data_IF_269790366988
#
_entry.id   IF_269790366988
#
_cell.length_a   1.000
_cell.length_b   1.000
_cell.length_c   1.000
_cell.angle_alpha   90.00
_cell.angle_beta   90.00
_cell.angle_gamma   90.00
#
_symmetry.space_group_name_H-M   'P 1'
#
loop_
_entity.id
_entity.type
_entity.pdbx_description
1 polymer ?
#
# COMPACT_ATOMS: atom_id res chain seq x y z
N UNK A 1 65.07 25.07 -19.75
CA UNK A 1 63.02 25.48 -19.96
C UNK A 1 63.07 23.60 -19.66
N UNK A 2 61.91 23.94 -18.41
CA UNK A 2 61.38 22.63 -18.30
C UNK A 2 59.71 22.62 -18.18
N UNK A 3 59.20 22.03 -19.12
CA UNK A 3 57.63 21.86 -19.66
C UNK A 3 57.40 21.34 -18.80
N UNK A 4 56.63 21.80 -17.52
CA UNK A 4 55.37 20.99 -16.58
C UNK A 4 54.39 21.92 -17.08
N UNK A 5 52.78 20.85 -17.30
CA UNK A 5 51.67 21.58 -16.99
C UNK A 5 50.72 21.40 -18.23
N UNK A 6 50.31 19.81 -18.44
CA UNK A 6 48.93 19.92 -18.72
C UNK A 6 48.30 18.56 -18.62
N UNK A 7 48.97 17.68 -18.13
CA UNK A 7 48.80 16.16 -17.87
C UNK A 7 47.49 16.20 -16.76
N UNK A 8 47.44 16.54 -15.68
CA UNK A 8 47.48 16.81 -13.88
C UNK A 8 45.26 17.78 -14.30
N UNK A 9 45.50 18.16 -15.06
CA UNK A 9 43.76 19.26 -15.35
C UNK A 9 43.48 18.06 -15.91
N UNK A 10 43.08 17.60 -17.02
CA UNK A 10 42.16 16.06 -16.89
C UNK A 10 41.74 14.98 -16.28
N UNK A 11 42.62 14.55 -15.11
CA UNK A 11 42.26 13.66 -14.56
C UNK A 11 40.67 14.36 -13.23
N UNK A 12 41.51 14.92 -12.87
CA UNK A 12 40.71 15.87 -11.83
C UNK A 12 39.18 16.35 -12.11
N UNK A 13 38.85 16.42 -13.56
CA UNK A 13 37.93 17.12 -14.31
C UNK A 13 36.73 15.67 -14.89
N UNK A 14 37.41 14.11 -14.66
CA UNK A 14 36.88 13.04 -14.62
C UNK A 14 36.41 12.63 -13.03
N UNK A 15 37.22 13.20 -12.07
CA UNK A 15 37.10 12.38 -11.34
C UNK A 15 35.94 13.15 -10.58
N UNK A 16 35.68 14.84 -10.68
CA UNK A 16 34.62 15.61 -9.86
C UNK A 16 33.40 14.85 -10.97
N UNK A 17 33.48 14.73 -12.20
CA UNK A 17 32.13 14.15 -13.13
C UNK A 17 31.64 12.34 -12.60
N UNK A 18 32.37 11.87 -11.98
CA UNK A 18 31.81 10.59 -11.76
C UNK A 18 31.05 10.56 -10.15
N UNK A 19 31.24 11.75 -9.63
CA UNK A 19 30.55 11.74 -8.26
C UNK A 19 29.22 12.52 -8.09
N UNK A 20 28.71 13.03 -9.51
CA UNK A 20 27.81 13.87 -9.67
C UNK A 20 26.38 12.65 -9.92
N UNK A 21 26.75 11.62 -9.77
CA UNK A 21 25.53 10.53 -10.55
C UNK A 21 24.59 10.20 -9.72
N UNK A 22 25.32 9.76 -8.57
CA UNK A 22 24.09 9.27 -7.34
C UNK A 22 22.88 10.11 -7.31
N UNK A 23 22.11 10.54 -8.18
CA UNK A 23 20.60 11.32 -8.01
C UNK A 23 19.80 10.28 -6.76
N UNK A 24 20.60 11.05 -5.05
CA UNK A 24 19.42 10.67 -4.24
C UNK A 24 17.95 10.28 -4.79
N UNK A 25 17.54 9.11 -4.81
CA UNK A 25 15.75 9.46 -4.81
C UNK A 25 15.34 10.29 -3.66
N UNK A 26 15.11 11.46 -3.87
CA UNK A 26 14.45 12.56 -3.45
C UNK A 26 12.93 13.04 -3.83
N UNK A 27 11.61 11.94 -3.19
CA UNK A 27 10.25 12.32 -3.91
C UNK A 27 10.28 13.96 -2.79
N UNK A 28 9.09 14.64 -3.75
CA UNK A 28 8.87 15.92 -2.76
C UNK A 28 7.60 15.60 -2.44
N UNK A 29 7.49 15.81 -0.91
CA UNK A 29 6.25 15.63 -0.63
C UNK A 29 5.63 16.68 -0.70
N UNK A 30 4.02 16.53 -0.67
CA UNK A 30 3.27 17.26 -1.17
C UNK A 30 2.23 17.09 -0.47
N UNK A 31 1.93 15.86 0.82
CA UNK A 31 0.59 16.21 1.06
C UNK A 31 0.97 15.01 2.62
N UNK A 32 0.63 15.33 3.77
CA UNK A 32 1.24 14.19 4.83
C UNK A 32 -0.08 14.55 5.90
N UNK A 33 -0.54 13.65 6.03
CA UNK A 33 -1.96 12.94 6.88
C UNK A 33 -1.30 11.79 7.87
N UNK A 34 -2.68 12.25 8.77
CA UNK A 34 -2.28 11.49 9.93
C UNK A 34 -1.12 9.41 9.21
N UNK A 35 -2.45 9.25 8.33
CA UNK A 35 -1.98 7.67 7.87
C UNK A 35 -1.79 8.15 6.21
N UNK A 36 -1.95 9.03 5.83
CA UNK A 36 -1.19 9.47 3.96
C UNK A 36 -0.30 9.89 3.68
N UNK A 37 0.75 9.78 3.07
CA UNK A 37 1.51 10.49 2.32
C UNK A 37 2.14 10.55 1.07
N UNK A 38 1.63 11.65 0.24
CA UNK A 38 1.59 11.88 -1.13
C UNK A 38 2.83 12.51 -1.23
N UNK A 39 3.60 12.40 -2.71
CA UNK A 39 4.85 12.72 -3.18
C UNK A 39 4.70 12.69 -4.41
N UNK A 40 5.17 13.47 -5.22
CA UNK A 40 5.50 14.49 -6.71
C UNK A 40 6.96 13.50 -6.43
N UNK A 41 7.12 12.95 -8.05
CA UNK A 41 8.05 12.47 -8.44
C UNK A 41 8.43 12.54 -9.73
N UNK A 42 9.14 13.41 -10.19
CA UNK A 42 9.59 13.94 -11.99
C UNK A 42 9.94 12.54 -12.04
N UNK A 43 10.35 12.20 -13.75
CA UNK A 43 10.47 11.38 -14.49
C UNK A 43 12.22 11.02 -14.31
N UNK A 44 12.90 11.93 -14.24
CA UNK A 44 14.32 12.06 -14.31
C UNK A 44 14.89 11.91 -13.05
N UNK A 45 13.75 11.94 -11.78
CA UNK A 45 14.58 11.37 -10.51
C UNK A 45 14.56 9.76 -10.21
N UNK A 46 13.82 9.10 -11.07
CA UNK A 46 13.37 7.50 -10.77
C UNK A 46 14.85 6.55 -10.98
N UNK A 47 14.94 6.04 -9.78
CA UNK A 47 16.91 5.44 -9.86
C UNK A 47 16.71 4.01 -10.66
N UNK A 48 15.82 3.82 -11.70
CA UNK A 48 15.17 2.58 -12.77
C UNK A 48 16.12 3.52 -13.71
N UNK A 49 17.96 3.10 -13.89
CA UNK A 49 18.84 4.49 -14.72
C UNK A 49 19.19 3.50 -16.01
N UNK A 50 18.46 2.18 -15.80
CA UNK A 50 18.56 1.48 -17.46
C UNK A 50 17.54 2.07 -18.24
N UNK A 51 18.60 2.65 -19.62
CA UNK A 51 17.79 3.35 -20.55
C UNK A 51 17.12 2.43 -21.45
N UNK A 52 17.28 1.07 -21.20
CA UNK A 52 16.88 0.27 -22.20
C UNK A 52 15.14 0.40 -21.45
N UNK A 53 14.92 -0.10 -20.18
CA UNK A 53 13.72 -0.09 -19.44
C UNK A 53 12.48 1.33 -19.88
N UNK A 54 13.84 2.10 -19.64
CA UNK A 54 12.61 3.50 -19.86
C UNK A 54 12.16 3.54 -21.38
N UNK A 55 12.82 2.86 -22.10
CA UNK A 55 12.00 2.70 -23.11
C UNK A 55 10.80 2.11 -23.81
N UNK A 56 10.80 1.42 -22.74
CA UNK A 56 9.57 0.19 -22.64
C UNK A 56 8.05 0.82 -21.90
N UNK A 57 8.74 2.02 -21.32
CA UNK A 57 7.15 2.83 -20.20
C UNK A 57 7.35 4.03 -21.12
N UNK A 58 5.35 3.97 -21.37
CA UNK A 58 5.33 4.90 -22.18
C UNK A 58 5.40 6.50 -21.53
N UNK A 59 5.56 7.39 -21.60
CA UNK A 59 6.04 8.81 -21.12
C UNK A 59 4.43 9.02 -20.33
N UNK A 60 4.65 9.65 -18.99
CA UNK A 60 3.34 9.96 -18.13
C UNK A 60 2.51 10.99 -19.13
N UNK A 61 1.07 10.83 -18.86
CA UNK A 61 0.28 12.21 -19.56
C UNK A 61 -0.55 12.43 -18.96
N UNK A 62 -1.45 13.53 -18.98
CA UNK A 62 -2.31 14.37 -18.25
C UNK A 62 -3.27 13.19 -17.36
N UNK A 63 -3.20 13.45 -16.51
CA UNK A 63 -4.13 12.01 -15.63
C UNK A 63 -5.37 12.48 -15.92
N UNK A 64 -6.41 11.73 -15.83
CA UNK A 64 -7.75 11.70 -16.32
C UNK A 64 -8.72 12.15 -14.85
N UNK A 65 -9.51 12.58 -15.23
CA UNK A 65 -10.52 13.41 -13.64
C UNK A 65 -11.12 12.34 -13.48
N UNK A 66 -10.57 11.54 -12.45
CA UNK A 66 -11.28 10.72 -11.41
C UNK A 66 -12.34 11.74 -10.23
N UNK A 67 -13.65 11.32 -10.11
CA UNK A 67 -14.15 11.52 -8.17
C UNK A 67 -13.13 10.80 -7.49
N UNK A 68 -13.67 10.96 -6.22
CA UNK A 68 -12.82 10.22 -5.20
C UNK A 68 -13.65 8.83 -4.70
N UNK A 69 -14.54 8.53 -5.75
CA UNK A 69 -15.37 7.20 -5.22
C UNK A 69 -14.81 6.61 -6.12
N UNK A 70 -14.52 6.74 -7.50
CA UNK A 70 -13.77 6.11 -8.92
C UNK A 70 -12.59 5.65 -8.54
N UNK A 71 -12.05 6.17 -7.78
CA UNK A 71 -10.17 5.85 -6.87
C UNK A 71 -10.78 5.35 -5.64
N UNK A 72 -11.57 5.08 -5.25
CA UNK A 72 -12.02 3.82 -4.31
C UNK A 72 -12.25 2.86 -5.48
N UNK A 73 -12.96 2.71 -6.37
CA UNK A 73 -13.16 1.73 -6.75
C UNK A 73 -12.15 0.98 -7.91
N UNK A 74 -11.29 1.60 -8.10
CA UNK A 74 -9.86 1.24 -8.69
C UNK A 74 -9.13 0.85 -6.98
N UNK A 75 -8.98 1.11 -6.66
CA UNK A 75 -8.33 1.04 -5.33
C UNK A 75 -9.23 -0.49 -4.70
N UNK A 76 -9.83 -0.25 -4.02
CA UNK A 76 -10.58 -1.66 -3.65
C UNK A 76 -10.70 -2.46 -4.45
N UNK A 77 -10.74 -2.79 -5.29
CA UNK A 77 -10.91 -4.26 -6.29
C UNK A 77 -9.58 -4.50 -6.65
N UNK A 78 -8.27 -4.18 -6.22
CA UNK A 78 -7.02 -4.68 -6.33
C UNK A 78 -6.83 -5.15 -4.71
N UNK A 79 -6.99 -7.25 -5.26
CA UNK A 79 -6.35 -7.93 -4.82
C UNK A 79 -4.80 -8.23 -4.57
N UNK A 80 -4.26 -8.71 -3.61
CA UNK A 80 -3.14 -9.29 -3.62
C UNK A 80 -2.98 -10.65 -3.04
N UNK A 81 -2.01 -11.40 -3.50
CA UNK A 81 -1.07 -12.58 -2.40
C UNK A 81 -0.20 -12.97 -2.55
N UNK A 82 0.35 -13.12 -1.09
CA UNK A 82 1.76 -13.27 -0.60
C UNK A 82 2.27 -14.75 -0.55
N UNK A 83 3.15 -15.57 -1.01
CA UNK A 83 3.82 -16.49 -0.50
C UNK A 83 4.02 -16.59 0.56
N UNK A 84 3.70 -17.14 1.67
CA UNK A 84 4.02 -17.77 2.84
C UNK A 84 4.74 -19.07 2.90
N UNK A 85 5.38 -19.27 3.91
CA UNK A 85 6.19 -20.19 4.38
C UNK A 85 5.32 -21.37 4.45
N UNK A 86 3.84 -21.39 5.21
CA UNK A 86 2.82 -22.50 5.11
C UNK A 86 1.73 -22.29 4.12
N UNK A 87 1.55 -21.36 4.32
CA UNK A 87 0.28 -21.25 3.38
C UNK A 87 0.35 -19.49 2.41
N UNK A 88 -0.33 -19.61 1.62
CA UNK A 88 -0.64 -18.30 0.63
C UNK A 88 -1.38 -17.50 1.46
N UNK A 89 -0.78 -16.05 1.31
CA UNK A 89 -1.96 -15.13 2.34
C UNK A 89 -2.48 -14.38 1.10
N UNK A 90 -3.86 -14.23 1.11
CA UNK A 90 -4.85 -13.47 0.05
C UNK A 90 -5.77 -12.39 0.66
N UNK A 91 -5.56 -11.44 0.05
CA UNK A 91 -6.20 -10.20 0.78
C UNK A 91 -6.81 -9.13 -0.40
N UNK A 92 -7.30 -7.52 0.37
CA UNK A 92 -7.31 -6.61 -0.33
C UNK A 92 -5.89 -5.39 -0.23
N UNK A 93 -5.33 -5.21 -1.44
CA UNK A 93 -4.02 -4.30 -1.35
C UNK A 93 -4.52 -3.19 -0.20
N UNK A 94 -5.46 -2.52 -0.38
CA UNK A 94 -6.94 -1.46 0.82
C UNK A 94 -7.20 -1.83 1.34
N UNK A 95 -7.33 -1.59 2.44
CA UNK A 95 -8.50 -1.79 3.58
C UNK A 95 -9.61 -0.79 3.66
N UNK A 96 -10.57 -1.24 3.78
CA UNK A 96 -12.07 -0.17 3.28
C UNK A 96 -11.95 0.86 4.30
N UNK A 97 -11.28 0.75 5.54
CA UNK A 97 -11.14 1.80 6.19
C UNK A 97 -9.90 2.64 6.07
N UNK A 98 -9.60 2.81 5.31
CA UNK A 98 -8.45 4.12 4.75
C UNK A 98 -9.05 4.36 3.46
N UNK A 99 -9.74 3.61 2.06
CA UNK A 99 -9.83 4.07 1.12
C UNK A 99 -10.32 5.46 0.87
N UNK A 100 -11.63 5.59 1.98
CA UNK A 100 -12.08 7.17 1.29
C UNK A 100 -10.97 8.08 1.90
N UNK A 101 -10.16 8.17 2.64
CA UNK A 101 -9.38 9.00 3.49
C UNK A 101 -7.84 8.94 1.53
N UNK A 102 -7.59 8.19 1.44
CA UNK A 102 -6.50 7.63 0.80
C UNK A 102 -7.12 8.27 -0.93
N UNK A 103 -8.41 8.22 -1.09
CA UNK A 103 -8.99 8.56 -2.59
C UNK A 103 -9.22 9.97 -2.57
N UNK A 104 -9.72 10.45 -1.16
CA UNK A 104 -9.59 12.31 -1.11
C UNK A 104 -8.20 12.29 -0.97
N UNK A 105 -7.55 12.05 -0.61
CA UNK A 105 -6.16 12.48 -0.64
C UNK A 105 -5.38 12.75 -2.27
N UNK A 106 -5.57 11.32 -2.58
CA UNK A 106 -5.03 11.30 -4.24
C UNK A 106 -5.71 12.26 -4.88
N UNK A 107 -7.31 12.81 -5.26
CA UNK A 107 -7.88 13.20 -5.88
C UNK A 107 -7.87 14.65 -5.65
N UNK A 108 -7.56 15.00 -4.61
CA UNK A 108 -6.74 16.70 -4.49
C UNK A 108 -5.55 17.12 -5.08
N UNK A 109 -4.47 15.73 -5.16
CA UNK A 109 -3.24 16.09 -5.67
C UNK A 109 -3.18 15.94 -7.19
N UNK A 110 -4.30 14.94 -7.86
CA UNK A 110 -4.18 14.47 -9.13
C UNK A 110 -4.00 15.87 -10.29
N UNK A 111 -4.86 16.37 -10.11
CA UNK A 111 -4.81 17.40 -10.90
C UNK A 111 -3.91 18.78 -10.78
N UNK A 112 -2.99 18.08 -9.85
CA UNK A 112 -1.85 19.49 -9.61
C UNK A 112 -0.53 18.70 -10.33
N UNK A 113 -0.67 17.29 -10.88
CA UNK A 113 0.48 16.46 -11.41
C UNK A 113 0.88 16.91 -12.62
N UNK A 114 2.38 17.78 -12.86
CA UNK A 114 3.03 17.94 -14.57
C UNK A 114 2.72 16.46 -14.98
N UNK A 115 2.77 16.70 -16.40
CA UNK A 115 2.45 15.42 -17.34
C UNK A 115 3.80 14.68 -17.82
N UNK A 116 5.09 14.99 -17.11
CA UNK A 116 5.91 14.38 -16.27
C UNK A 116 6.12 13.60 -15.10
N UNK A 117 5.52 13.77 -14.58
CA UNK A 117 5.31 13.43 -12.62
C UNK A 117 4.19 12.70 -12.28
N UNK A 118 5.25 11.55 -11.27
CA UNK A 118 4.04 10.53 -10.83
C UNK A 118 3.98 10.38 -9.90
N UNK A 119 2.84 10.11 -9.06
CA UNK A 119 2.37 10.21 -7.45
C UNK A 119 2.96 9.12 -6.95
N UNK A 120 3.68 9.59 -6.39
CA UNK A 120 4.18 8.34 -5.15
C UNK A 120 3.22 8.67 -3.74
N UNK A 121 2.68 7.53 -3.23
CA UNK A 121 1.45 6.96 -2.50
C UNK A 121 2.14 6.56 -1.18
N UNK A 122 2.05 6.77 -0.07
CA UNK A 122 2.59 5.91 1.24
C UNK A 122 1.31 5.98 2.04
N UNK A 123 0.78 4.78 2.69
CA UNK A 123 -0.23 4.70 3.45
C UNK A 123 0.40 3.83 4.36
N UNK A 124 -0.25 4.09 5.78
CA UNK A 124 -0.18 3.12 6.97
C UNK A 124 -1.36 3.22 7.19
N UNK A 125 -1.44 1.78 8.20
CA UNK A 125 -2.68 1.50 8.35
C UNK A 125 -3.10 0.56 10.00
N UNK A 126 -3.87 0.43 10.69
CA UNK A 126 -4.08 -0.37 11.83
C UNK A 126 -4.55 -1.55 10.82
N UNK A 127 -4.25 -2.96 10.24
CA UNK A 127 -4.37 -4.46 10.36
C UNK A 127 -5.48 -4.73 11.34
N UNK A 128 -5.25 -4.87 12.38
CA UNK A 128 -6.20 -6.06 13.41
C UNK A 128 -7.22 -4.80 13.85
N UNK A 129 -7.03 -3.39 14.47
CA UNK A 129 -7.56 -2.20 14.95
C UNK A 129 -7.92 -2.74 16.23
N UNK A 130 -6.36 -2.41 16.68
CA UNK A 130 -6.26 -3.06 18.34
C UNK A 130 -4.83 -2.04 18.93
N UNK A 131 -4.56 -1.83 19.73
CA UNK A 131 -4.61 -0.87 20.22
C UNK A 131 -2.88 -1.14 20.77
N UNK A 132 -2.66 -3.16 20.52
CA UNK A 132 -1.44 -3.54 20.44
C UNK A 132 -0.94 -3.57 19.27
N UNK A 133 -1.88 -3.71 18.33
CA UNK A 133 -0.98 -4.16 16.79
C UNK A 133 0.00 -3.43 16.01
N UNK A 134 0.66 -3.82 15.42
CA UNK A 134 1.43 -3.31 14.48
C UNK A 134 1.15 -2.19 12.98
N UNK A 135 1.45 -1.25 13.20
CA UNK A 135 0.81 -0.36 12.01
C UNK A 135 2.14 -1.25 10.55
N UNK A 136 0.78 -1.62 9.48
CA UNK A 136 1.41 -1.71 8.45
C UNK A 136 1.02 -0.38 7.43
N UNK A 137 2.38 -0.82 5.82
CA UNK A 137 2.52 0.46 5.28
C UNK A 137 2.10 -0.28 3.76
N UNK A 138 1.22 0.46 3.08
CA UNK A 138 1.22 0.24 1.60
C UNK A 138 2.58 1.11 0.65
N UNK A 139 2.83 1.04 -0.13
CA UNK A 139 3.38 1.75 -0.76
C UNK A 139 3.00 1.59 -2.62
N UNK A 140 2.59 2.83 -2.98
CA UNK A 140 2.44 2.96 -4.89
C UNK A 140 2.62 3.75 -5.76
N UNK A 141 2.85 3.60 -6.67
CA UNK A 141 3.33 4.54 -7.58
C UNK A 141 1.98 4.45 -8.91
N UNK A 142 1.61 5.98 -9.01
CA UNK A 142 0.72 5.76 -9.70
C UNK A 142 0.53 7.41 -11.01
N UNK A 143 0.48 6.89 -12.14
CA UNK A 143 0.44 7.80 -13.33
C UNK A 143 -0.39 7.34 -13.94
N UNK A 144 -0.49 8.35 -14.99
CA UNK A 144 -1.61 7.61 -16.61
C UNK A 144 -1.09 7.98 -17.61
N UNK A 145 -0.78 7.07 -18.42
CA UNK A 145 -0.24 6.96 -19.84
C UNK A 145 -1.15 6.66 -21.00
N UNK A 146 -1.19 6.49 -22.27
CA UNK A 146 -1.39 6.37 -23.67
C UNK A 146 -2.59 4.72 -23.43
N UNK A 147 -1.93 4.22 -22.67
CA UNK A 147 -2.57 2.74 -22.23
C UNK A 147 -3.89 2.80 -21.17
N UNK A 148 -3.44 3.69 -19.90
CA UNK A 148 -4.22 3.71 -19.56
C UNK A 148 -3.78 4.33 -17.44
N UNK A 149 -4.29 3.90 -16.75
CA UNK A 149 -3.66 4.22 -15.66
C UNK A 149 -2.75 3.35 -15.17
N UNK A 150 -1.66 3.62 -14.79
CA UNK A 150 -0.51 2.50 -14.05
C UNK A 150 -0.58 2.56 -12.49
N UNK A 151 -0.90 1.78 -12.27
CA UNK A 151 -1.10 1.38 -10.42
C UNK A 151 0.38 0.87 -9.97
N UNK A 152 1.89 0.75 -9.60
CA UNK A 152 2.60 0.00 -9.53
C UNK A 152 3.12 -0.45 -7.87
N UNK A 153 2.60 -1.42 -7.33
CA UNK A 153 2.93 -1.90 -5.73
C UNK A 153 4.54 -1.80 -5.65
N UNK A 154 4.75 -0.89 -4.47
CA UNK A 154 6.47 -1.86 -3.27
C UNK A 154 5.62 -2.45 -2.81
N UNK A 155 5.89 -1.86 -1.20
CA UNK A 155 5.46 -2.12 -0.03
C UNK A 155 3.64 -3.08 -0.11
N UNK A 156 3.50 -3.99 0.16
CA UNK A 156 1.77 -4.32 0.90
C UNK A 156 1.69 -4.93 1.76
N UNK A 157 1.22 -4.12 2.96
CA UNK A 157 0.58 -4.63 4.44
C UNK A 157 2.25 -5.23 5.08
N UNK A 158 3.48 -4.47 4.63
CA UNK A 158 4.53 -4.63 5.23
C UNK A 158 4.64 -3.64 6.75
N UNK A 159 4.71 -4.75 8.01
CA UNK A 159 5.22 -4.17 8.82
C UNK A 159 5.80 -2.86 9.44
N UNK A 160 5.46 -1.49 9.80
CA UNK A 160 6.17 -0.42 10.41
C UNK A 160 7.46 -1.17 11.45
N UNK A 161 8.84 -1.24 10.90
CA UNK A 161 9.35 -1.63 11.96
C UNK A 161 9.33 -0.63 12.90
N UNK A 162 10.09 -1.24 13.77
CA UNK A 162 9.97 -0.33 15.63
C UNK A 162 10.97 0.33 15.38
N UNK A 163 11.87 0.88 14.57
CA UNK A 163 12.55 2.13 14.21
C UNK A 163 12.72 3.00 15.27
N UNK A 164 13.24 3.44 16.63
CA UNK A 164 13.18 4.48 17.13
C UNK A 164 12.13 4.56 17.45
N UNK A 165 11.29 4.38 18.52
CA UNK A 165 9.60 4.91 19.50
C UNK A 165 10.30 6.40 19.94
N UNK A 166 11.02 7.01 19.42
CA UNK A 166 11.04 8.60 19.67
C UNK A 166 11.10 9.39 18.86
N UNK A 167 10.90 8.69 17.38
CA UNK A 167 10.55 9.93 16.04
C UNK A 167 9.81 9.38 15.68
N UNK A 168 8.24 9.84 15.75
CA UNK A 168 7.01 9.59 14.75
C UNK A 168 6.66 9.98 13.33
N UNK A 169 8.40 10.91 12.70
CA UNK A 169 8.17 10.79 11.19
C UNK A 169 9.09 10.07 10.25
N UNK A 170 9.18 8.89 10.67
CA UNK A 170 9.63 7.80 9.48
C UNK A 170 9.20 7.37 8.50
N UNK A 171 8.14 6.67 8.80
CA UNK A 171 7.48 5.95 8.20
C UNK A 171 7.07 6.42 6.53
N UNK A 172 7.13 7.47 6.29
CA UNK A 172 7.06 8.01 4.98
C UNK A 172 8.86 7.82 4.32
N UNK A 173 9.83 7.48 5.03
CA UNK A 173 10.89 7.88 4.26
C UNK A 173 10.75 6.05 3.90
N UNK A 174 10.35 5.56 2.14
CA UNK A 174 10.03 4.49 1.83
C UNK A 174 11.48 4.59 0.87
N UNK A 175 11.19 3.80 0.38
CA UNK A 175 12.40 3.02 -1.15
C UNK A 175 11.56 3.01 -2.02
N UNK A 176 12.31 3.55 -3.26
CA UNK A 176 12.00 3.22 -4.65
C UNK A 176 10.95 2.42 -4.96
N UNK A 177 9.81 2.34 -5.72
CA UNK A 177 8.69 0.81 -6.24
C UNK A 177 9.59 0.83 -6.97
N UNK A 178 10.11 -0.32 -7.13
CA UNK A 178 10.40 -1.09 -8.98
C UNK A 178 9.65 -1.08 -9.25
N UNK A 179 10.13 -0.92 -10.83
CA UNK A 179 9.82 -0.53 -12.32
C UNK A 179 9.64 -1.70 -13.12
N UNK A 180 11.09 -2.46 -12.38
CA UNK A 180 11.73 -3.24 -13.49
C UNK A 180 11.53 -4.83 -13.24
N UNK A 181 10.95 -5.12 -11.35
CA UNK A 181 10.39 -6.26 -11.45
C UNK A 181 9.83 -5.83 -9.73
N UNK A 182 8.43 -6.81 -9.60
CA UNK A 182 7.89 -6.67 -7.96
C UNK A 182 8.64 -7.74 -7.19
N UNK A 183 8.15 -8.22 -5.87
CA UNK A 183 8.69 -8.55 -5.21
C UNK A 183 8.70 -10.40 -5.72
N UNK A 184 9.14 -11.15 -5.21
CA UNK A 184 9.37 -12.59 -5.63
C UNK A 184 7.70 -13.28 -5.06
N UNK A 185 7.65 -13.07 -3.77
CA UNK A 185 6.59 -13.22 -3.25
C UNK A 185 5.46 -12.63 -2.93
N UNK A 186 5.29 -11.64 -3.94
CA UNK A 186 4.10 -11.00 -3.22
C UNK A 186 3.42 -10.45 -5.08
N UNK A 187 2.15 -10.95 -5.34
CA UNK A 187 1.23 -10.62 -6.58
C UNK A 187 0.18 -10.20 -6.62
N UNK A 188 -0.16 -8.83 -7.50
CA UNK A 188 -1.81 -9.08 -7.61
C UNK A 188 -2.11 -10.30 -8.04
N UNK A 189 -3.05 -10.42 -7.56
CA UNK A 189 -4.61 -11.14 -8.28
C UNK A 189 -4.65 -10.77 -9.50
N UNK A 190 -4.90 -11.55 -10.46
CA UNK A 190 -5.54 -11.07 -11.44
C UNK A 190 -6.87 -10.74 -11.76
N UNK A 191 -7.65 -9.58 -12.09
CA UNK A 191 -8.93 -8.84 -12.43
C UNK A 191 -9.22 -8.73 -13.53
N UNK A 192 -10.45 -8.83 -13.88
CA UNK A 192 -10.97 -8.39 -15.50
C UNK A 192 -10.97 -7.27 -15.96
N UNK A 193 -10.54 -5.84 -14.93
CA UNK A 193 -10.21 -4.64 -15.32
C UNK A 193 -8.76 -4.10 -15.21
N UNK A 194 -7.99 -4.36 -15.25
CA UNK A 194 -6.89 -4.23 -15.63
C UNK A 194 -5.60 -5.52 -16.14
N UNK A 195 -4.63 -5.20 -16.66
CA UNK A 195 -3.81 -6.03 -17.30
C UNK A 195 -2.28 -5.70 -16.43
N UNK A 196 -1.65 -6.82 -16.35
CA UNK A 196 -0.45 -7.00 -16.24
C UNK A 196 1.17 -6.02 -16.95
N UNK A 197 1.41 -4.98 -17.01
CA UNK A 197 2.81 -4.33 -17.25
C UNK A 197 3.45 -5.54 -18.04
N UNK A 198 3.59 -5.79 -19.17
CA UNK A 198 5.08 -6.77 -19.72
C UNK A 198 6.47 -5.77 -19.53
N UNK A 199 7.36 -6.43 -19.24
CA UNK A 199 8.82 -5.49 -19.54
C UNK A 199 9.79 -6.43 -19.44
N UNK A 200 10.43 -6.52 -20.59
CA UNK A 200 11.67 -7.23 -21.22
C UNK A 200 11.13 -8.81 -21.21
N UNK A 201 9.55 -8.33 -22.01
CA UNK A 201 8.66 -9.82 -21.89
C UNK A 201 8.37 -11.00 -20.98
N UNK A 202 8.57 -10.02 -19.69
CA UNK A 202 7.85 -10.69 -18.46
C UNK A 202 7.15 -9.76 -17.73
N UNK A 203 6.06 -10.25 -17.43
CA UNK A 203 5.00 -9.81 -16.34
C UNK A 203 5.52 -8.95 -15.31
N UNK A 204 5.31 -8.23 -14.92
CA UNK A 204 5.41 -7.20 -13.31
C UNK A 204 4.21 -7.69 -13.24
N UNK A 205 4.67 -8.61 -12.25
CA UNK A 205 3.41 -9.19 -10.87
C UNK A 205 3.04 -8.14 -9.97
N UNK A 206 3.06 -6.95 -9.95
CA UNK A 206 2.85 -5.94 -8.93
C UNK A 206 2.02 -4.57 -9.76
N UNK A 207 2.31 -4.70 -10.79
CA UNK A 207 2.16 -3.64 -12.21
C UNK A 207 0.88 -3.87 -12.83
N UNK A 208 -0.09 -2.80 -12.38
CA UNK A 208 -1.35 -3.40 -12.91
C UNK A 208 -1.92 -2.07 -13.49
N UNK A 209 -2.38 -2.21 -15.37
CA UNK A 209 -2.85 -1.38 -16.30
C UNK A 209 -4.12 -1.10 -16.45
N UNK A 210 -4.72 -0.33 -16.09
CA UNK A 210 -5.87 0.19 -16.19
C UNK A 210 -6.43 0.32 -17.13
N UNK A 211 -7.21 -0.12 -18.47
CA UNK A 211 -7.51 0.76 -19.65
C UNK A 211 -8.34 1.88 -19.02
N UNK A 212 -8.79 3.02 -19.73
CA UNK A 212 -9.50 3.98 -19.54
C UNK A 212 -11.12 3.86 -19.62
N UNK A 213 -11.08 3.03 -20.32
CA UNK A 213 -12.65 2.13 -21.26
C UNK A 213 -13.09 1.17 -20.31
N UNK A 214 -12.38 0.44 -19.09
CA UNK A 214 -13.09 -0.07 -18.28
C UNK A 214 -13.40 0.62 -16.62
N UNK A 215 -12.88 1.96 -16.39
CA UNK A 215 -13.12 2.99 -15.29
C UNK A 215 -14.88 2.66 -15.24
N UNK A 216 -15.45 2.89 -15.74
CA UNK A 216 -16.75 3.38 -16.06
C UNK A 216 -17.53 2.54 -15.27
N UNK A 217 -17.60 0.75 -16.17
CA UNK A 217 -18.24 -0.37 -15.46
C UNK A 217 -17.15 -0.84 -14.27
N UNK A 218 -16.38 -0.30 -14.02
CA UNK A 218 -15.93 -0.44 -12.51
C UNK A 218 -16.64 0.46 -11.43
N UNK A 219 -17.29 -1.05 -9.94
CA UNK A 219 -17.55 -0.47 -8.75
C UNK A 219 -16.83 -1.42 -7.72
N UNK A 220 -16.62 -0.76 -6.68
CA UNK A 220 -16.45 -1.58 -5.47
C UNK A 220 -16.95 -1.79 -4.68
N UNK A 221 -17.49 -3.36 -4.01
CA UNK A 221 -18.48 -3.26 -3.28
C UNK A 221 -17.89 -4.17 -2.03
N UNK A 222 -18.33 -2.96 -0.93
CA UNK A 222 -17.46 -2.54 0.30
C UNK A 222 -18.01 -3.88 1.08
N UNK A 223 -16.55 -4.95 1.18
CA UNK A 223 -17.15 -6.08 1.71
C UNK A 223 -17.86 -5.75 3.52
N UNK A 224 -19.17 -6.07 3.41
CA UNK A 224 -19.45 -5.84 5.34
C UNK A 224 -18.50 -7.02 5.83
N UNK A 225 -18.05 -6.20 7.28
CA UNK A 225 -17.33 -6.92 7.74
C UNK A 225 -17.71 -8.47 8.96
N UNK A 226 -18.95 -8.93 8.09
CA UNK A 226 -19.67 -10.59 8.43
C UNK A 226 -18.30 -11.42 7.72
N UNK A 227 -18.13 -11.03 6.89
CA UNK A 227 -17.25 -12.33 5.87
C UNK A 227 -15.53 -12.69 5.86
N UNK A 228 -15.28 -12.16 7.14
CA UNK A 228 -13.93 -12.69 7.49
C UNK A 228 -14.08 -13.56 8.89
N UNK A 229 -14.92 -14.23 8.68
CA UNK A 229 -15.02 -15.35 9.63
C UNK A 229 -16.26 -16.53 9.40
N UNK A 230 -15.53 -17.72 8.20
CA UNK A 230 -16.06 -18.92 8.43
C UNK A 230 -15.06 -19.93 7.55
N UNK A 231 -14.83 -20.99 8.62
CA UNK A 231 -15.75 -22.29 8.27
C UNK A 231 -15.82 -22.84 9.74
N UNK A 232 -17.25 -22.83 10.41
CA UNK A 232 -17.45 -24.21 10.68
C UNK A 232 -19.14 -23.80 11.95
N UNK A 233 -19.88 -24.31 10.82
CA UNK A 233 -21.19 -24.90 11.94
C UNK A 233 -22.02 -23.62 12.18
N UNK A 234 -22.75 -23.66 11.12
CA UNK A 234 -24.78 -23.69 11.47
C UNK A 234 -25.44 -22.62 12.28
N UNK A 235 -26.28 -22.03 11.31
CA UNK A 235 -28.04 -21.40 11.41
C UNK A 235 -27.99 -20.81 12.70
N UNK A 236 -29.01 -19.43 11.70
CA UNK A 236 -30.38 -19.05 11.63
C UNK A 236 -30.55 -17.79 13.12
N UNK A 237 -30.99 -16.77 12.76
CA UNK A 237 -31.90 -15.69 13.09
C UNK A 237 -31.77 -15.02 13.73
N UNK A 238 -32.00 -13.43 13.69
CA UNK A 238 -32.50 -12.26 13.75
C UNK A 238 -31.58 -10.94 13.69
N UNK A 239 -31.20 -10.12 12.87
CA UNK A 239 -32.42 -9.16 13.05
C UNK A 239 -31.29 -7.35 14.47
N UNK A 240 -30.92 -6.95 13.60
CA UNK A 240 -31.14 -5.63 14.23
C UNK A 240 -30.13 -5.04 15.62
N UNK A 241 -29.35 -4.17 15.39
CA UNK A 241 -29.52 -3.39 16.78
C UNK A 241 -27.89 -3.39 17.26
N UNK A 242 -27.22 -2.09 17.19
CA UNK A 242 -26.18 -1.56 18.11
C UNK A 242 -26.81 -1.54 19.63
N UNK A 243 -26.34 -2.78 20.19
CA UNK A 243 -26.33 -2.72 21.70
C UNK A 243 -25.07 -3.11 22.43
N UNK A 244 -24.32 -2.77 23.30
CA UNK A 244 -23.75 -3.49 24.09
C UNK A 244 -23.89 -4.84 24.96
N UNK A 245 -23.36 -5.85 24.07
CA UNK A 245 -23.62 -7.23 24.59
C UNK A 245 -24.13 -7.05 26.32
N UNK A 246 -25.06 -8.55 26.11
CA UNK A 246 -25.77 -8.30 27.47
C UNK A 246 -24.57 -9.22 28.42
N UNK A 247 -24.88 -8.56 29.85
CA UNK A 247 -23.53 -9.72 30.42
C UNK A 247 -23.30 -11.61 30.69
N UNK A 248 -24.78 -11.67 30.31
CA UNK A 248 -24.75 -13.12 29.58
C UNK A 248 -24.28 -13.64 28.64
N UNK A 249 -24.34 -12.30 27.35
CA UNK A 249 -23.78 -12.86 26.44
C UNK A 249 -22.35 -12.39 26.69
N UNK A 250 -21.22 -11.69 27.43
CA UNK A 250 -20.33 -11.30 27.55
C UNK A 250 -19.47 -12.78 28.39
N UNK A 251 -20.37 -13.16 29.07
CA UNK A 251 -19.88 -14.41 30.15
C UNK A 251 -19.94 -15.83 29.02
N UNK A 252 -20.59 -16.14 28.07
CA UNK A 252 -20.69 -17.06 27.38
C UNK A 252 -19.38 -16.98 26.58
N UNK A 253 -18.66 -14.95 26.43
CA UNK A 253 -18.02 -15.34 25.51
C UNK A 253 -16.41 -16.02 25.73
N UNK A 254 -16.59 -15.37 27.37
CA UNK A 254 -15.59 -15.69 28.67
C UNK A 254 -15.44 -16.83 28.31
N UNK A 255 -16.28 -17.90 28.61
CA UNK A 255 -16.25 -19.42 28.43
C UNK A 255 -15.94 -19.66 27.65
N UNK A 256 -16.33 -19.29 25.98
CA UNK A 256 -15.92 -20.14 24.99
C UNK A 256 -14.07 -19.81 25.04
N UNK A 257 -13.46 -18.56 25.15
CA UNK A 257 -12.69 -18.15 24.87
C UNK A 257 -11.57 -19.22 26.15
N UNK A 258 -12.16 -19.57 27.22
CA UNK A 258 -11.28 -20.10 28.25
C UNK A 258 -11.28 -21.95 27.74
N UNK A 259 -12.27 -22.17 27.29
CA UNK A 259 -12.60 -23.85 26.41
C UNK A 259 -11.67 -23.94 25.36
N UNK A 260 -11.54 -22.92 24.30
CA UNK A 260 -10.75 -22.62 23.32
C UNK A 260 -8.78 -22.41 23.63
N UNK A 261 -9.13 -22.40 25.00
CA UNK A 261 -7.47 -22.44 24.97
C UNK A 261 -6.44 -20.53 24.96
N UNK A 262 -7.58 -19.49 24.23
CA UNK A 262 -7.34 -18.19 24.17
C UNK A 262 -6.66 -17.78 25.25
N UNK A 263 -7.62 -17.87 26.82
CA UNK A 263 -6.96 -17.33 28.11
C UNK A 263 -6.69 -18.17 29.21
N UNK A 264 -5.71 -17.83 30.09
CA UNK A 264 -5.51 -18.53 30.90
C UNK A 264 -6.99 -18.73 32.21
N UNK A 265 -7.18 -19.89 33.36
CA UNK A 265 -7.48 -19.85 34.25
C UNK A 265 -8.03 -18.32 34.96
N UNK A 266 -6.52 -18.32 35.58
CA UNK A 266 -6.26 -16.77 35.90
C UNK A 266 -7.14 -15.47 35.66
N UNK A 267 -7.32 -15.52 34.24
CA UNK A 267 -7.48 -14.53 33.37
C UNK A 267 -9.16 -14.29 33.61
N UNK A 268 -9.58 -15.68 32.77
CA UNK A 268 -10.81 -16.19 33.25
C UNK A 268 -11.83 -15.97 34.46
N UNK A 269 -10.98 -16.46 35.83
CA UNK A 269 -11.73 -16.05 36.53
C UNK A 269 -11.99 -14.27 37.20
N UNK A 270 -10.94 -13.60 37.18
CA UNK A 270 -10.64 -12.11 37.12
C UNK A 270 -11.51 -11.56 36.16
N UNK A 271 -12.11 -11.82 34.72
CA UNK A 271 -12.61 -11.15 34.18
C UNK A 271 -14.60 -11.83 34.65
N UNK A 272 -14.14 -12.87 34.54
CA UNK A 272 -15.73 -13.37 35.16
C UNK A 272 -16.23 -12.80 36.18
N UNK A 273 -15.55 -12.40 37.48
CA UNK A 273 -15.60 -11.45 38.74
C UNK A 273 -16.09 -9.68 38.05
N UNK A 274 -14.98 -9.55 37.63
CA UNK A 274 -15.50 -8.17 36.89
C UNK A 274 -17.21 -7.66 36.08
N UNK A 275 -17.33 -8.74 35.32
CA UNK A 275 -18.26 -8.91 34.75
C UNK A 275 -19.92 -9.22 35.58
N UNK A 276 -19.81 -9.83 36.61
CA UNK A 276 -20.61 -9.96 37.32
C UNK A 276 -20.46 -8.62 38.52
N UNK A 277 -19.64 -8.04 38.89
CA UNK A 277 -19.57 -7.18 39.65
C UNK A 277 -20.00 -5.97 38.98
N UNK A 278 -20.50 -5.65 37.24
CA UNK A 278 -21.15 -4.31 36.89
C UNK A 278 -22.85 -5.47 36.83
N UNK A 279 -22.87 -6.58 37.25
CA UNK A 279 -24.42 -6.93 37.63
C UNK A 279 -24.97 -6.07 38.41
#
# INVERSE_FOLDING_TARGET
MRSLGRGGVLLALWFVVAITACSSFQPELIVKQADVALFRLADTVYPDSDASYRAEIPPPVSFPQLGPQKLVDVLGNLQYQRKGMWSDIEGPVFMDAELSELAAAIHEVLPKLAENERLLVVSRFDADRSVLSRMHLNTMLLWADENGINVVLGLIHEPVLPDNFQMEDDWTKVLPVSLKQGFRDVRLLPGDFFSFKEIDGLKHQTWAVIPLNKLDSLSYERKSDSEGASTEGQTENDAEGQTNPGPADRLRRLQKAFEEGLITAEEYDKKRAAILEEF
#
